data_IF_543978575995
#
_entry.id   IF_543978575995
#
_cell.length_a   1.000
_cell.length_b   1.000
_cell.length_c   1.000
_cell.angle_alpha   90.00
_cell.angle_beta   90.00
_cell.angle_gamma   90.00
#
_symmetry.space_group_name_H-M   'P 1'
#
loop_
_entity.id
_entity.type
_entity.pdbx_description
1 polymer ?
#
# COMPACT_ATOMS: atom_id res chain seq x y z
N UNK A 1 -1.34 -10.29 -15.98
CA UNK A 1 -1.17 -10.59 -13.94
C UNK A 1 -2.52 -11.32 -13.39
N UNK A 2 -3.86 -11.10 -13.92
CA UNK A 2 -4.96 -11.90 -13.42
C UNK A 2 -4.64 -13.13 -13.15
N UNK A 3 -4.12 -13.76 -14.03
CA UNK A 3 -3.39 -15.30 -13.72
C UNK A 3 -2.93 -15.71 -12.84
N UNK A 4 -2.09 -14.80 -12.45
CA UNK A 4 -1.43 -14.87 -11.29
C UNK A 4 -2.04 -15.29 -9.23
N UNK A 5 -2.94 -14.21 -10.00
CA UNK A 5 -3.72 -14.33 -8.40
C UNK A 5 -4.61 -15.82 -8.09
N UNK A 6 -4.76 -16.48 -9.21
CA UNK A 6 -4.91 -17.87 -8.68
C UNK A 6 -4.15 -18.68 -7.51
N UNK A 7 -2.85 -18.30 -7.65
CA UNK A 7 -2.32 -18.86 -6.59
C UNK A 7 -2.67 -18.45 -5.03
N UNK A 8 -3.55 -17.63 -5.01
CA UNK A 8 -4.16 -16.89 -3.75
C UNK A 8 -5.12 -18.13 -3.46
N UNK A 9 -5.73 -18.74 -4.34
CA UNK A 9 -7.25 -19.70 -4.05
C UNK A 9 -7.08 -20.05 -2.86
N UNK A 10 -6.30 -20.60 -2.50
CA UNK A 10 -6.04 -21.46 -1.83
C UNK A 10 -5.91 -21.08 -0.08
N UNK A 11 -5.62 -19.93 -0.16
CA UNK A 11 -5.19 -18.49 0.90
C UNK A 11 -6.41 -17.22 1.22
N UNK A 12 -7.78 -17.24 0.46
CA UNK A 12 -8.64 -16.51 -0.04
C UNK A 12 -9.18 -16.02 1.62
N UNK A 13 -8.83 -16.77 2.41
CA UNK A 13 -9.64 -17.01 3.91
C UNK A 13 -8.57 -15.85 4.53
N UNK A 14 -7.70 -16.00 4.34
CA UNK A 14 -6.48 -14.92 4.86
C UNK A 14 -6.35 -13.96 4.72
N UNK A 15 -6.82 -13.48 3.02
CA UNK A 15 -7.11 -12.26 2.55
C UNK A 15 -7.84 -11.55 3.25
N UNK A 16 -9.67 -11.84 3.27
CA UNK A 16 -10.39 -11.98 3.95
C UNK A 16 -9.86 -11.42 5.29
N UNK A 17 -9.77 -12.30 6.41
CA UNK A 17 -9.33 -11.74 7.53
C UNK A 17 -8.63 -10.19 7.14
N UNK A 18 -7.09 -10.15 6.87
CA UNK A 18 -6.05 -9.30 6.69
C UNK A 18 -7.39 -7.96 6.25
N UNK A 19 -8.20 -7.87 5.35
CA UNK A 19 -8.96 -6.63 4.68
C UNK A 19 -10.15 -6.64 5.81
N UNK A 20 -10.57 -7.05 6.84
CA UNK A 20 -11.23 -6.77 8.20
C UNK A 20 -10.30 -6.40 9.41
N UNK A 21 -9.26 -7.08 9.83
CA UNK A 21 -8.15 -6.33 10.43
C UNK A 21 -8.12 -4.65 9.98
N UNK A 22 -7.59 -4.45 8.79
CA UNK A 22 -7.15 -2.93 8.19
C UNK A 22 -8.53 -2.60 8.22
N UNK A 23 -9.87 -2.50 8.19
CA UNK A 23 -10.72 -2.03 8.07
C UNK A 23 -11.24 -2.00 9.44
N UNK A 24 -10.86 -2.63 10.40
CA UNK A 24 -11.22 -2.19 11.70
C UNK A 24 -9.73 -1.21 12.32
N UNK A 25 -8.84 -1.54 11.70
CA UNK A 25 -7.50 -0.77 12.57
C UNK A 25 -8.15 0.83 11.63
N UNK A 26 -8.60 0.78 10.79
CA UNK A 26 -8.65 1.97 9.97
C UNK A 26 -10.13 3.03 10.65
N UNK A 27 -10.98 1.77 10.94
CA UNK A 27 -11.85 2.72 11.87
C UNK A 27 -11.43 3.36 13.41
N UNK A 28 -10.68 2.46 14.12
CA UNK A 28 -10.42 2.79 15.20
C UNK A 28 -9.47 4.29 14.86
N UNK A 29 -8.63 4.19 14.07
CA UNK A 29 -7.75 5.90 13.85
C UNK A 29 -8.95 6.96 13.51
N UNK A 30 -9.99 6.39 12.54
CA UNK A 30 -10.97 7.71 12.26
C UNK A 30 -11.64 7.96 13.26
N UNK A 31 -12.13 7.15 14.36
CA UNK A 31 -12.74 7.17 15.86
C UNK A 31 -11.79 8.23 16.57
N UNK A 32 -10.87 7.87 16.60
CA UNK A 32 -9.68 9.17 17.69
C UNK A 32 -10.14 10.70 17.48
N UNK A 33 -10.19 10.97 16.34
CA UNK A 33 -10.68 12.71 16.45
C UNK A 33 -12.12 13.07 17.08
N UNK A 34 -12.88 11.89 16.59
CA UNK A 34 -14.07 12.04 16.83
C UNK A 34 -14.01 12.03 19.23
N UNK A 35 -13.59 11.17 19.79
CA UNK A 35 -13.30 11.21 21.51
C UNK A 35 -12.77 12.74 22.04
N UNK A 36 -11.85 12.84 20.88
CA UNK A 36 -10.86 13.91 20.58
C UNK A 36 -11.62 15.02 21.23
N UNK A 37 -12.62 15.30 20.35
CA UNK A 37 -13.46 16.54 20.30
C UNK A 37 -14.55 16.13 21.05
N UNK A 38 -14.94 14.67 21.39
CA UNK A 38 -15.82 15.19 22.60
C UNK A 38 -15.04 15.73 24.20
N UNK A 39 -13.91 15.30 24.29
CA UNK A 39 -13.50 16.06 25.27
C UNK A 39 -13.05 17.58 25.19
N UNK A 40 -12.88 18.20 24.12
CA UNK A 40 -12.87 19.90 23.95
C UNK A 40 -13.84 20.53 24.28
N UNK A 41 -14.66 19.69 23.84
CA UNK A 41 -16.59 20.14 23.45
C UNK A 41 -17.02 20.06 24.61
N UNK A 42 -17.31 18.76 25.63
CA UNK A 42 -17.99 18.72 26.42
C UNK A 42 -17.22 18.47 28.03
N UNK A 43 -16.21 17.93 27.67
CA UNK A 43 -15.27 17.33 28.76
C UNK A 43 -14.96 18.88 29.34
N UNK A 44 -14.11 19.43 28.99
CA UNK A 44 -12.93 20.65 29.16
C UNK A 44 -14.55 21.84 29.56
N UNK A 45 -15.60 22.20 28.76
CA UNK A 45 -16.13 23.17 29.25
C UNK A 45 -16.80 23.18 30.70
N UNK A 46 -17.59 21.57 30.84
CA UNK A 46 -17.89 21.25 31.96
C UNK A 46 -17.24 21.14 33.10
N UNK A 47 -16.29 21.09 32.76
CA UNK A 47 -14.86 20.93 33.79
C UNK A 47 -15.22 19.28 34.39
N UNK A 48 -15.79 18.55 33.91
CA UNK A 48 -16.02 17.37 34.14
C UNK A 48 -15.16 16.24 34.01
N UNK A 49 -13.54 16.55 34.91
CA UNK A 49 -12.57 15.54 35.14
C UNK A 49 -12.69 14.25 34.87
N UNK A 50 -13.48 13.41 35.28
CA UNK A 50 -14.18 12.20 35.70
C UNK A 50 -14.39 11.58 33.78
N UNK A 51 -14.84 12.41 32.94
CA UNK A 51 -15.37 12.49 31.63
C UNK A 51 -14.72 12.52 31.03
N UNK A 52 -13.29 13.24 30.87
CA UNK A 52 -11.83 13.79 30.39
C UNK A 52 -11.24 12.14 30.54
N UNK A 53 -11.14 11.69 31.56
CA UNK A 53 -10.23 10.79 32.02
C UNK A 53 -10.63 9.78 31.20
N UNK A 54 -12.09 9.19 31.57
CA UNK A 54 -13.06 7.85 30.65
C UNK A 54 -12.58 8.07 29.71
N UNK A 55 -12.87 9.13 28.52
CA UNK A 55 -12.61 9.05 27.39
C UNK A 55 -11.35 9.30 27.10
N UNK A 56 -10.30 9.70 27.32
CA UNK A 56 -8.81 9.84 27.35
C UNK A 56 -8.85 8.03 27.58
N UNK A 57 -8.65 7.15 28.26
CA UNK A 57 -9.15 5.91 28.78
C UNK A 57 -9.61 5.19 27.49
N UNK A 58 -10.63 5.56 27.23
CA UNK A 58 -11.37 4.66 25.56
C UNK A 58 -10.39 5.02 24.42
N UNK A 59 -9.92 6.32 24.12
CA UNK A 59 -8.97 6.53 23.45
C UNK A 59 -7.54 5.45 23.70
N UNK A 60 -7.41 5.50 24.43
CA UNK A 60 -6.30 4.65 24.59
C UNK A 60 -6.35 3.03 23.97
N UNK A 61 -7.32 2.33 24.75
CA UNK A 61 -8.28 1.44 24.22
C UNK A 61 -7.93 1.13 22.45
N UNK A 62 -8.97 2.46 22.28
CA UNK A 62 -8.88 2.31 20.85
C UNK A 62 -7.77 2.33 20.36
N UNK A 63 -6.71 2.91 20.66
CA UNK A 63 -5.67 2.83 20.17
C UNK A 63 -4.68 1.55 19.97
N UNK A 64 -4.71 0.76 21.08
CA UNK A 64 -4.25 -0.37 21.29
C UNK A 64 -4.77 -1.55 20.41
N UNK A 65 -6.34 -1.21 20.82
CA UNK A 65 -6.73 -2.35 19.55
C UNK A 65 -6.28 -2.36 17.75
N UNK A 66 -6.67 -1.01 17.61
CA UNK A 66 -6.09 -0.47 16.54
C UNK A 66 -4.73 -1.05 16.40
N UNK A 67 -3.37 -0.67 17.25
CA UNK A 67 -2.48 -2.17 16.65
C UNK A 67 -2.53 -2.91 16.77
N UNK A 68 -3.14 -3.90 17.52
CA UNK A 68 -3.04 -5.03 17.88
C UNK A 68 -3.97 -5.69 15.99
N UNK A 69 -4.69 -5.00 15.48
CA UNK A 69 -5.70 -5.25 14.78
C UNK A 69 -4.30 -4.93 13.34
N UNK A 70 -3.47 -3.81 13.56
CA UNK A 70 -2.66 -3.65 12.43
C UNK A 70 -1.22 -4.53 12.64
N UNK A 71 -0.64 -4.98 13.69
CA UNK A 71 0.19 -6.01 13.89
C UNK A 71 -0.31 -7.50 13.20
N UNK A 72 -1.89 -7.93 13.36
CA UNK A 72 -1.97 -8.94 13.00
C UNK A 72 -2.46 -9.18 11.77
N UNK A 73 -2.79 -7.75 11.06
CA UNK A 73 -3.07 -7.55 9.85
C UNK A 73 -1.19 -7.78 8.77
N UNK A 74 -0.71 -7.31 9.33
CA UNK A 74 0.75 -6.99 8.75
C UNK A 74 1.14 -8.39 8.75
N UNK A 75 1.30 -9.26 10.17
CA UNK A 75 1.59 -10.64 9.98
C UNK A 75 1.40 -11.64 8.65
N UNK A 76 -0.20 -11.74 9.11
CA UNK A 76 -0.86 -12.12 7.98
C UNK A 76 -0.48 -12.24 6.35
N UNK A 77 -0.53 -10.95 5.89
CA UNK A 77 -0.11 -10.04 4.81
C UNK A 77 1.32 -10.74 4.31
N UNK A 78 1.75 -10.28 5.50
CA UNK A 78 3.06 -10.70 4.94
C UNK A 78 3.62 -12.49 4.81
N UNK A 79 3.13 -13.00 5.53
CA UNK A 79 2.96 -15.30 5.32
C UNK A 79 2.34 -15.22 3.97
N UNK A 80 0.93 -14.28 3.99
CA UNK A 80 0.57 -14.61 2.60
C UNK A 80 1.06 -14.30 1.04
N UNK A 81 1.90 -13.43 0.98
CA UNK A 81 2.69 -13.19 0.34
C UNK A 81 3.79 -13.42 0.05
N UNK A 82 4.88 -13.56 0.93
CA UNK A 82 5.77 -14.83 1.00
C UNK A 82 5.15 -16.27 0.61
N UNK A 83 3.96 -17.09 0.70
CA UNK A 83 3.69 -18.37 0.79
C UNK A 83 3.51 -18.37 -1.01
N UNK A 84 2.86 -16.90 -1.45
CA UNK A 84 2.15 -16.76 -2.76
C UNK A 84 3.65 -16.57 -3.88
N UNK A 85 4.94 -16.20 -3.47
CA UNK A 85 6.11 -15.94 -3.72
C UNK A 85 6.70 -16.95 -3.57
N UNK A 86 6.81 -17.95 -3.35
CA UNK A 86 7.62 -19.05 -2.99
C UNK A 86 6.47 -20.35 -3.92
N UNK A 87 5.22 -20.53 -4.34
CA UNK A 87 4.51 -20.98 -4.79
C UNK A 87 4.48 -20.80 -6.46
N UNK A 88 4.62 -19.60 -6.64
CA UNK A 88 5.16 -18.79 -7.77
C UNK A 88 6.46 -19.70 -8.42
N UNK A 89 7.47 -19.25 -7.12
CA UNK A 89 9.22 -19.60 -7.62
C UNK A 89 9.01 -20.62 -8.34
N UNK A 90 8.47 -21.60 -6.98
CA UNK A 90 8.77 -23.24 -7.64
C UNK A 90 8.13 -23.43 -8.67
N UNK A 91 6.64 -22.81 -9.02
CA UNK A 91 6.33 -23.44 -10.96
C UNK A 91 6.93 -22.84 -11.72
N UNK A 92 7.78 -21.95 -11.86
CA UNK A 92 8.51 -20.78 -12.45
C UNK A 92 9.81 -21.78 -12.97
N UNK A 93 10.35 -22.33 -11.57
CA UNK A 93 11.63 -22.86 -11.31
C UNK A 93 11.58 -24.40 -12.43
N UNK A 94 10.90 -25.35 -11.60
CA UNK A 94 10.53 -26.47 -12.90
C UNK A 94 10.24 -26.16 -14.16
N UNK A 95 9.32 -24.86 -14.29
CA UNK A 95 8.73 -24.53 -15.98
C UNK A 95 10.28 -24.61 -16.85
N UNK A 96 11.42 -23.41 -16.26
CA UNK A 96 12.45 -23.23 -16.91
C UNK A 96 13.50 -24.53 -16.46
N UNK A 97 13.63 -25.51 -15.78
CA UNK A 97 14.07 -26.68 -15.92
C UNK A 97 13.67 -27.39 -17.06
N UNK A 98 12.32 -27.41 -17.68
CA UNK A 98 11.44 -27.95 -18.28
C UNK A 98 12.01 -27.48 -20.04
N UNK A 99 12.68 -26.50 -19.92
CA UNK A 99 12.77 -25.85 -21.33
C UNK A 99 14.10 -26.36 -22.31
N UNK A 100 13.26 -26.65 -23.52
CA UNK A 100 14.49 -27.06 -24.82
C UNK A 100 15.54 -25.70 -24.45
N UNK A 101 16.57 -26.44 -25.47
CA UNK A 101 17.42 -25.54 -26.06
C UNK A 101 17.25 -24.17 -26.81
N UNK A 102 16.47 -24.53 -27.22
CA UNK A 102 15.84 -23.50 -28.72
C UNK A 102 14.56 -22.25 -27.49
N UNK A 103 14.25 -22.58 -26.10
CA UNK A 103 13.66 -21.78 -25.66
C UNK A 103 14.51 -20.74 -24.73
N UNK A 104 15.65 -21.52 -24.28
CA UNK A 104 16.76 -20.88 -23.42
C UNK A 104 17.69 -19.77 -24.34
N UNK A 105 17.35 -20.01 -25.64
CA UNK A 105 18.11 -19.09 -27.07
C UNK A 105 16.94 -17.67 -26.85
N UNK A 106 15.56 -18.09 -26.88
CA UNK A 106 14.82 -17.23 -26.68
C UNK A 106 14.51 -16.36 -25.70
N UNK A 107 15.12 -16.50 -24.52
CA UNK A 107 14.37 -15.87 -23.43
C UNK A 107 15.78 -15.39 -22.38
N UNK A 108 16.88 -16.35 -22.96
CA UNK A 108 18.35 -15.68 -22.63
C UNK A 108 18.33 -16.40 -21.34
N UNK A 109 19.48 -16.66 -20.35
CA UNK A 109 19.95 -17.09 -19.58
C UNK A 109 19.74 -16.23 -18.19
N UNK A 110 20.45 -15.01 -18.83
CA UNK A 110 20.42 -13.31 -17.50
C UNK A 110 18.73 -13.31 -17.82
N UNK A 111 17.62 -13.23 -18.76
CA UNK A 111 16.14 -12.97 -17.88
C UNK A 111 15.99 -13.66 -17.14
N UNK A 112 16.36 -15.05 -17.74
CA UNK A 112 15.40 -16.01 -16.79
C UNK A 112 15.66 -16.10 -15.46
N UNK A 113 17.40 -15.55 -15.29
CA UNK A 113 17.54 -15.37 -13.93
C UNK A 113 16.64 -14.58 -12.84
N UNK A 114 16.40 -12.73 -13.44
CA UNK A 114 15.68 -11.94 -13.22
C UNK A 114 14.54 -12.29 -13.04
N UNK A 115 13.77 -12.94 -13.63
CA UNK A 115 12.50 -13.83 -13.41
C UNK A 115 12.43 -14.18 -12.80
N UNK A 116 13.08 -14.85 -12.27
CA UNK A 116 13.37 -15.82 -11.15
C UNK A 116 13.66 -15.84 -9.71
N UNK A 117 14.27 -14.48 -9.63
CA UNK A 117 14.64 -13.65 -8.52
C UNK A 117 13.50 -11.88 -8.47
N UNK A 118 13.98 -10.87 -9.08
CA UNK A 118 13.55 -9.61 -8.97
C UNK A 118 12.29 -10.03 -9.40
N UNK A 119 11.67 -10.80 -10.40
CA UNK A 119 10.69 -9.95 -10.51
C UNK A 119 9.36 -10.58 -9.90
N UNK A 120 9.88 -11.66 -8.97
CA UNK A 120 8.95 -12.78 -7.93
C UNK A 120 8.84 -12.02 -6.74
N UNK A 121 10.26 -11.15 -6.64
CA UNK A 121 10.10 -10.32 -5.06
C UNK A 121 9.40 -9.35 -5.59
N UNK A 122 9.21 -8.67 -6.86
CA UNK A 122 8.44 -7.22 -7.00
C UNK A 122 6.76 -7.78 -6.91
N UNK A 123 6.42 -8.48 -7.53
CA UNK A 123 5.10 -9.48 -7.36
C UNK A 123 5.08 -9.70 -5.98
N UNK A 124 5.59 -10.34 -5.17
CA UNK A 124 5.55 -10.32 -3.45
C UNK A 124 5.38 -8.93 -2.99
N UNK A 125 6.37 -8.19 -3.54
CA UNK A 125 6.11 -6.66 -2.83
C UNK A 125 4.58 -5.87 -3.54
N UNK A 126 4.39 -6.35 -4.71
CA UNK A 126 2.86 -5.72 -5.02
C UNK A 126 2.07 -6.20 -3.70
N UNK A 127 2.17 -7.81 -3.66
CA UNK A 127 0.85 -8.69 -3.38
C UNK A 127 0.73 -7.67 -1.84
N UNK A 128 1.91 -7.37 -1.00
CA UNK A 128 1.80 -7.27 0.12
C UNK A 128 1.39 -5.55 -0.05
N UNK A 129 1.64 -4.41 -0.17
CA UNK A 129 1.35 -3.03 -0.43
C UNK A 129 -0.16 -3.18 -1.25
N UNK A 130 -0.69 -4.14 -2.32
CA UNK A 130 -2.23 -4.29 -1.99
C UNK A 130 -2.79 -4.40 -1.07
N UNK A 131 -2.70 -5.69 -0.31
CA UNK A 131 -3.47 -6.13 1.21
C UNK A 131 -3.21 -5.22 2.26
N UNK A 132 -2.19 -4.26 1.74
CA UNK A 132 -2.15 -3.29 2.98
C UNK A 132 -2.28 -1.72 2.83
N UNK A 133 -1.45 -1.25 1.80
CA UNK A 133 -1.89 0.20 1.87
C UNK A 133 -2.84 0.63 0.57
N UNK A 134 -2.38 -0.11 -0.41
CA UNK A 134 -3.71 0.26 -1.17
C UNK A 134 -5.21 0.20 -1.29
N UNK A 135 -5.65 -0.79 -0.31
CA UNK A 135 -6.97 -0.86 0.32
C UNK A 135 -7.18 0.00 1.45
N UNK A 136 -6.27 0.64 2.20
CA UNK A 136 -6.62 1.33 3.77
C UNK A 136 -6.52 2.59 2.71
N UNK A 137 -5.64 3.10 1.77
CA UNK A 137 -6.07 4.49 1.66
C UNK A 137 -7.28 4.65 1.10
N UNK A 138 -7.91 4.26 0.64
CA UNK A 138 -9.36 4.49 -0.24
C UNK A 138 -10.23 4.65 1.04
N UNK A 139 -10.18 3.33 2.27
CA UNK A 139 -11.08 3.33 3.29
C UNK A 139 -10.76 4.38 4.43
N UNK A 140 -9.51 5.02 4.48
CA UNK A 140 -9.23 6.32 4.87
C UNK A 140 -9.67 7.59 4.29
N UNK A 141 -9.81 7.70 2.94
CA UNK A 141 -10.42 8.48 2.51
C UNK A 141 -11.95 8.84 2.61
N UNK A 142 -12.46 7.66 2.30
CA UNK A 142 -14.12 7.43 2.55
C UNK A 142 -14.49 8.06 3.78
N UNK A 143 -13.42 7.09 4.62
CA UNK A 143 -14.20 7.51 6.17
C UNK A 143 -13.99 8.53 6.31
N UNK A 144 -12.75 9.18 6.15
CA UNK A 144 -12.27 10.57 6.60
C UNK A 144 -13.84 12.08 5.76
N UNK A 145 -13.61 11.53 4.62
CA UNK A 145 -14.55 12.20 4.39
C UNK A 145 -15.87 12.52 4.82
N UNK A 146 -16.45 10.73 5.33
CA UNK A 146 -17.65 10.91 6.04
C UNK A 146 -17.87 11.45 7.34
N UNK A 147 -16.43 11.28 7.99
CA UNK A 147 -16.25 12.27 8.86
C UNK A 147 -16.14 13.26 9.04
N UNK A 148 -15.69 14.29 8.11
CA UNK A 148 -15.76 15.57 8.45
C UNK A 148 -17.02 16.55 7.49
N UNK A 149 -17.45 15.60 6.68
CA UNK A 149 -19.45 15.95 6.59
C UNK A 149 -19.79 16.11 8.11
N UNK A 150 -20.32 15.46 8.85
CA UNK A 150 -20.32 14.82 10.00
C UNK A 150 -20.07 15.49 10.85
N UNK A 151 -18.65 16.11 11.18
CA UNK A 151 -18.45 17.26 12.54
C UNK A 151 -18.80 18.49 11.65
N UNK A 152 -18.76 19.13 11.07
CA UNK A 152 -18.14 20.17 10.16
C UNK A 152 -19.24 20.22 8.80
N UNK A 153 -20.14 20.34 9.01
CA UNK A 153 -21.20 20.54 7.88
C UNK A 153 -20.73 22.20 7.08
N UNK A 154 -20.61 23.16 7.71
CA UNK A 154 -19.73 24.70 7.03
C UNK A 154 -18.85 24.53 6.74
N UNK A 155 -17.62 23.62 7.30
CA UNK A 155 -16.01 24.01 6.98
C UNK A 155 -15.87 22.66 5.99
N UNK A 156 -16.66 21.51 5.31
CA UNK A 156 -16.76 20.47 4.81
C UNK A 156 -16.21 21.20 3.02
N UNK A 157 -17.03 22.36 2.57
CA UNK A 157 -16.35 23.17 1.37
C UNK A 157 -15.09 23.24 1.03
N UNK A 158 -14.39 23.75 2.71
CA UNK A 158 -12.74 23.67 2.42
C UNK A 158 -11.83 22.69 1.96
N UNK A 159 -12.44 21.69 2.56
CA UNK A 159 -12.09 20.04 2.44
C UNK A 159 -11.45 19.65 0.90
N UNK A 160 -12.91 20.39 0.39
CA UNK A 160 -13.25 19.73 -1.25
C UNK A 160 -12.11 21.09 -1.63
N UNK A 161 -12.07 22.40 -1.87
CA UNK A 161 -11.13 23.08 -2.17
C UNK A 161 -9.72 22.47 -2.32
N UNK A 162 -9.43 22.22 -0.31
CA UNK A 162 -8.53 21.80 -0.52
C UNK A 162 -7.19 20.33 -1.02
N UNK A 163 -8.46 19.26 -1.03
CA UNK A 163 -7.91 18.40 -1.86
C UNK A 163 -8.01 18.74 -3.02
N UNK A 164 -8.72 19.13 -3.97
CA UNK A 164 -8.95 19.74 -5.29
C UNK A 164 -7.71 20.44 -5.58
N UNK A 165 -7.29 21.28 -4.43
CA UNK A 165 -6.16 22.27 -4.95
C UNK A 165 -4.23 21.14 -4.75
N UNK A 166 -4.55 20.16 -4.07
CA UNK A 166 -3.50 18.89 -3.85
C UNK A 166 -3.11 18.19 -5.08
N UNK A 167 -4.65 17.79 -5.48
CA UNK A 167 -4.37 16.99 -6.76
C UNK A 167 -4.43 17.88 -8.17
N UNK A 168 -4.82 19.11 -8.12
CA UNK A 168 -4.28 19.77 -9.36
C UNK A 168 -2.80 20.10 -8.72
N UNK A 169 -2.21 20.59 -8.23
CA UNK A 169 -0.82 20.43 -8.15
C UNK A 169 0.51 19.01 -7.98
N UNK A 170 -0.74 18.08 -7.67
CA UNK A 170 0.23 16.72 -7.70
C UNK A 170 0.44 16.69 -9.44
N UNK A 171 -0.50 16.77 -9.93
CA UNK A 171 -1.64 16.50 -11.85
C UNK A 171 -0.02 17.11 -12.50
N UNK A 172 0.03 18.35 -11.59
CA UNK A 172 0.45 19.45 -12.76
C UNK A 172 2.53 19.15 -12.55
N UNK A 173 2.81 18.72 -11.18
CA UNK A 173 4.07 18.07 -10.95
C UNK A 173 4.43 16.70 -12.27
N UNK A 174 3.49 15.98 -11.89
CA UNK A 174 3.42 14.97 -13.03
C UNK A 174 4.02 15.34 -14.55
N UNK A 175 2.88 16.17 -15.07
CA UNK A 175 3.16 16.62 -16.46
C UNK A 175 4.32 17.27 -16.84
N UNK A 176 5.12 18.54 -15.54
CA UNK A 176 6.26 18.25 -15.89
C UNK A 176 7.66 17.47 -15.45
N UNK A 177 7.20 16.95 -14.56
CA UNK A 177 8.24 16.13 -13.91
C UNK A 177 8.28 14.29 -14.37
N UNK A 178 7.43 13.71 -15.26
CA UNK A 178 7.51 12.83 -15.84
C UNK A 178 8.35 12.80 -17.20
N UNK A 179 7.88 13.87 -17.98
CA UNK A 179 9.10 13.94 -19.01
C UNK A 179 10.29 14.25 -18.44
N UNK A 180 10.64 15.13 -18.22
CA UNK A 180 12.37 14.91 -17.76
C UNK A 180 12.75 13.78 -16.89
N UNK A 181 12.26 13.22 -16.40
CA UNK A 181 12.35 11.31 -16.10
C UNK A 181 13.07 11.01 -17.19
N UNK A 182 11.80 10.62 -18.17
CA UNK A 182 12.11 9.93 -19.32
C UNK A 182 13.61 11.05 -20.46
N UNK A 183 13.67 11.88 -20.43
CA UNK A 183 14.52 12.34 -20.69
C UNK A 183 16.23 12.05 -20.25
N UNK A 184 15.97 12.21 -18.83
CA UNK A 184 16.94 11.57 -17.77
C UNK A 184 17.05 9.95 -17.99
N UNK A 185 16.54 9.57 -18.51
CA UNK A 185 16.60 7.85 -18.66
C UNK A 185 17.56 7.41 -19.90
N UNK A 186 17.30 8.63 -21.33
CA UNK A 186 17.81 8.18 -22.83
C UNK A 186 19.21 8.92 -22.46
N UNK A 187 19.37 10.00 -21.57
CA UNK A 187 21.27 10.58 -21.19
C UNK A 187 21.46 9.50 -20.42
N UNK A 188 21.26 8.48 -19.13
CA UNK A 188 22.02 7.59 -18.92
C UNK A 188 22.10 6.35 -20.13
N UNK A 189 21.09 6.03 -20.78
CA UNK A 189 21.34 4.94 -21.70
C UNK A 189 22.55 5.26 -22.56
N UNK A 190 22.41 6.87 -23.18
CA UNK A 190 23.70 6.87 -23.78
C UNK A 190 25.07 6.73 -23.43
N UNK A 191 24.97 7.39 -22.11
CA UNK A 191 26.37 7.43 -21.24
C UNK A 191 26.54 5.76 -21.04
N UNK A 192 25.71 4.94 -20.97
CA UNK A 192 26.25 3.55 -21.22
C UNK A 192 26.07 2.99 -22.10
N UNK A 193 26.25 3.40 -23.36
CA UNK A 193 26.73 3.13 -24.12
C UNK A 193 27.73 3.55 -24.99
N UNK A 194 28.18 4.78 -24.77
CA UNK A 194 29.70 5.17 -25.03
C UNK A 194 30.25 4.35 -23.90
N UNK A 195 29.73 4.72 -22.42
CA UNK A 195 30.90 3.88 -22.15
C UNK A 195 31.24 2.30 -22.30
N UNK A 196 30.27 1.45 -22.54
CA UNK A 196 30.40 0.20 -23.27
C UNK A 196 31.39 0.85 -24.49
N UNK A 197 31.22 0.92 -25.37
CA UNK A 197 31.98 1.08 -26.93
C UNK A 197 33.63 1.70 -26.68
N UNK A 198 33.83 2.02 -25.48
CA UNK A 198 35.01 2.92 -25.15
C UNK A 198 35.52 1.08 -24.09
N UNK A 199 34.91 0.31 -23.83
CA UNK A 199 35.31 -0.76 -22.98
C UNK A 199 35.38 -1.64 -24.40
N UNK A 200 34.70 -1.51 -24.71
CA UNK A 200 35.04 -3.00 -25.82
C UNK A 200 35.74 -2.50 -26.96
N UNK A 201 36.45 -1.43 -26.89
CA UNK A 201 37.34 -0.87 -27.95
C UNK A 201 36.64 0.26 -29.17
#
# INVERSE_FOLDING_TARGET
MVKILKFLNKDWWKVVIVLSLTFAQAMANLYLPSYMSDIVNTGIPSGDTPYILKTGGIMLAVALIGIICQIFARFISSKVSAKFSADIRDTLFTRVESFSLTEFDKFSTASLITRCTNDITQVQHFLDMTLRMAISAPMMAIGGIIMAIRYGQGLSWILIISCTAIVAVMGLNFIFTVPKFKQMQINVDKLNLITRENLSG
#
